data_IF_158240110879
#
_entry.id   IF_158240110879
#
_cell.length_a   1.000
_cell.length_b   1.000
_cell.length_c   1.000
_cell.angle_alpha   90.00
_cell.angle_beta   90.00
_cell.angle_gamma   90.00
#
_symmetry.space_group_name_H-M   'P 1'
#
loop_
_entity.id
_entity.type
_entity.pdbx_description
1 polymer ?
#
# COMPACT_ATOMS: atom_id res chain seq x y z
N UNK A 1 23.91 11.62 -2.45
CA UNK A 1 23.41 10.64 -3.12
C UNK A 1 22.78 9.36 -3.07
N UNK A 2 21.90 8.63 -3.08
CA UNK A 2 21.76 7.18 -3.17
C UNK A 2 21.95 6.01 -4.62
N UNK A 3 22.19 5.60 -4.59
CA UNK A 3 21.83 4.73 -6.07
C UNK A 3 20.67 3.78 -5.73
N UNK A 4 19.60 3.92 -6.41
CA UNK A 4 18.06 3.39 -5.72
C UNK A 4 17.49 2.65 -6.84
N UNK A 5 16.87 1.47 -6.99
CA UNK A 5 16.03 0.88 -7.80
C UNK A 5 14.38 0.67 -7.14
N UNK A 6 13.84 0.55 -7.99
CA UNK A 6 12.47 -0.11 -7.19
C UNK A 6 12.28 -0.97 -8.26
N UNK A 7 11.63 -2.21 -7.68
CA UNK A 7 11.13 -3.37 -8.19
C UNK A 7 9.88 -3.52 -8.25
N UNK A 8 9.08 -3.46 -8.64
CA UNK A 8 7.68 -3.97 -8.98
C UNK A 8 7.37 -4.83 -9.81
N UNK A 9 6.08 -5.64 -9.56
CA UNK A 9 5.28 -6.83 -10.91
C UNK A 9 4.59 -6.19 -11.60
N UNK A 10 5.08 -6.45 -13.23
CA UNK A 10 4.34 -5.62 -14.10
C UNK A 10 3.19 -5.87 -14.81
N UNK A 11 2.06 -5.42 -13.69
CA UNK A 11 0.60 -5.40 -13.70
C UNK A 11 0.32 -5.15 -15.38
N UNK A 12 -0.79 -5.61 -15.83
CA UNK A 12 -1.37 -5.33 -16.70
C UNK A 12 -2.17 -3.60 -16.60
N UNK A 13 -2.72 -3.40 -15.74
CA UNK A 13 -3.12 -2.52 -15.27
C UNK A 13 -1.80 -0.97 -15.35
N UNK A 14 -0.92 -1.29 -15.47
CA UNK A 14 0.12 0.00 -15.82
C UNK A 14 -0.40 0.63 -16.73
N UNK A 15 -0.56 2.20 -17.16
CA UNK A 15 -0.80 2.51 -18.24
C UNK A 15 -0.23 2.09 -19.24
N UNK A 16 -0.79 2.38 -20.32
CA UNK A 16 -0.24 2.08 -21.63
C UNK A 16 1.35 3.39 -21.92
N UNK A 17 0.75 4.22 -21.76
CA UNK A 17 2.31 5.18 -21.72
C UNK A 17 3.37 4.87 -20.90
N UNK A 18 3.16 4.55 -20.10
CA UNK A 18 4.63 3.99 -19.19
C UNK A 18 5.10 2.69 -20.02
N UNK A 19 4.24 1.67 -19.93
CA UNK A 19 4.48 0.65 -20.58
C UNK A 19 5.51 0.25 -21.82
N UNK A 20 5.17 1.45 -23.13
CA UNK A 20 5.78 1.64 -24.30
C UNK A 20 7.17 2.30 -23.90
N UNK A 21 7.41 2.50 -22.96
CA UNK A 21 8.52 3.10 -22.76
C UNK A 21 9.50 2.39 -21.92
N UNK A 22 9.09 1.10 -21.58
CA UNK A 22 9.75 0.33 -20.77
C UNK A 22 10.41 -0.89 -21.69
N UNK A 23 12.08 -0.46 -21.20
CA UNK A 23 13.24 -1.53 -21.99
C UNK A 23 13.46 -2.92 -21.48
N UNK A 24 13.22 -3.67 -22.60
CA UNK A 24 13.62 -5.28 -22.19
C UNK A 24 14.88 -5.53 -21.38
N UNK A 25 15.56 -5.95 -20.44
CA UNK A 25 16.70 -6.14 -20.09
C UNK A 25 17.23 -7.98 -20.17
N UNK A 26 16.28 -8.38 -19.96
CA UNK A 26 16.55 -10.28 -20.09
C UNK A 26 15.31 -10.69 -19.58
N UNK A 27 15.48 -12.25 -19.30
CA UNK A 27 14.86 -13.21 -18.62
C UNK A 27 15.59 -14.25 -18.27
N UNK A 28 15.32 -14.98 -17.51
CA UNK A 28 15.26 -16.20 -17.35
C UNK A 28 14.01 -17.09 -16.79
N UNK A 29 14.67 -18.25 -16.76
CA UNK A 29 13.68 -19.20 -15.49
C UNK A 29 14.44 -19.61 -14.08
N UNK A 30 13.11 -19.32 -13.22
CA UNK A 30 13.63 -20.46 -11.95
C UNK A 30 12.74 -20.84 -11.24
N UNK A 31 13.03 -21.97 -10.04
CA UNK A 31 12.29 -22.69 -9.64
C UNK A 31 11.43 -21.77 -8.25
N UNK A 32 10.54 -21.89 -8.25
CA UNK A 32 9.89 -21.27 -7.29
C UNK A 32 9.05 -22.54 -5.90
N UNK A 33 8.42 -23.45 -7.06
CA UNK A 33 7.58 -24.36 -5.46
C UNK A 33 8.29 -25.68 -5.70
N UNK A 34 7.98 -26.21 -4.81
CA UNK A 34 9.17 -27.46 -4.29
C UNK A 34 8.40 -28.50 -5.03
N UNK A 35 7.88 -28.47 -6.38
CA UNK A 35 7.33 -29.38 -7.65
C UNK A 35 8.50 -29.24 -8.60
N UNK A 36 10.09 -28.48 -8.46
CA UNK A 36 10.84 -28.29 -10.00
C UNK A 36 10.13 -27.83 -11.30
N UNK A 37 8.97 -27.49 -11.25
CA UNK A 37 8.22 -26.31 -11.99
C UNK A 37 9.56 -24.95 -12.26
N UNK A 38 9.87 -24.90 -13.36
CA UNK A 38 10.86 -23.61 -13.95
C UNK A 38 9.11 -22.49 -14.19
N UNK A 39 9.75 -21.59 -13.84
CA UNK A 39 8.49 -20.27 -13.70
C UNK A 39 9.48 -18.95 -14.44
N UNK A 40 9.12 -18.81 -15.61
CA UNK A 40 9.39 -17.14 -16.55
C UNK A 40 9.74 -16.10 -15.68
N UNK A 41 10.69 -15.58 -15.64
CA UNK A 41 11.38 -14.21 -15.10
C UNK A 41 11.65 -13.21 -16.41
N UNK A 42 11.14 -12.52 -16.77
CA UNK A 42 11.56 -10.78 -17.52
C UNK A 42 11.79 -10.07 -16.42
N UNK A 43 12.52 -8.75 -17.34
CA UNK A 43 12.63 -8.14 -16.47
C UNK A 43 12.90 -6.81 -17.56
N UNK A 44 11.46 -5.37 -17.11
CA UNK A 44 11.60 -4.54 -18.32
C UNK A 44 11.84 -3.54 -17.17
N UNK A 45 12.96 -2.58 -17.49
CA UNK A 45 13.55 -1.31 -17.11
C UNK A 45 12.77 -0.19 -17.60
N UNK A 46 12.26 0.43 -16.82
CA UNK A 46 11.76 2.25 -16.90
C UNK A 46 12.45 3.08 -15.91
N UNK A 47 12.63 4.40 -16.61
CA UNK A 47 13.68 5.18 -15.72
C UNK A 47 13.28 6.74 -15.89
N UNK A 48 13.16 7.14 -14.51
CA UNK A 48 11.91 8.60 -14.58
C UNK A 48 12.94 8.99 -13.68
N UNK A 49 12.94 10.76 -13.32
CA UNK A 49 13.52 11.72 -12.23
C UNK A 49 15.31 10.84 -11.67
N UNK A 50 15.49 10.34 -12.52
CA UNK A 50 16.99 9.87 -11.62
C UNK A 50 16.76 8.32 -11.39
N UNK A 51 15.62 7.75 -11.00
CA UNK A 51 15.53 6.30 -10.28
C UNK A 51 15.08 5.24 -11.31
N UNK A 52 15.31 4.63 -11.11
CA UNK A 52 15.23 3.54 -11.82
C UNK A 52 14.17 1.97 -11.51
N UNK A 53 13.43 1.56 -12.26
CA UNK A 53 12.28 1.31 -12.07
C UNK A 53 12.10 -0.39 -13.04
N UNK A 54 12.47 -1.44 -12.27
CA UNK A 54 12.82 -2.72 -12.68
C UNK A 54 11.22 -3.43 -12.40
N UNK A 55 10.61 -3.92 -13.65
CA UNK A 55 9.43 -4.32 -13.43
C UNK A 55 9.93 -6.14 -13.87
N UNK A 56 9.08 -6.60 -12.92
CA UNK A 56 9.15 -8.17 -13.12
C UNK A 56 8.17 -8.32 -13.67
N UNK A 57 8.32 -9.24 -15.03
CA UNK A 57 7.04 -9.08 -16.01
C UNK A 57 6.94 -11.32 -15.74
N UNK A 58 5.81 -11.06 -15.67
CA UNK A 58 5.11 -12.72 -15.87
C UNK A 58 3.50 -13.06 -16.08
N UNK A 59 3.14 -13.23 -17.19
CA UNK A 59 1.70 -13.05 -17.09
C UNK A 59 0.48 -13.60 -16.72
N UNK A 60 1.31 -15.09 -15.96
CA UNK A 60 0.59 -15.61 -15.40
C UNK A 60 0.48 -15.65 -13.98
N UNK A 61 1.16 -14.23 -13.37
CA UNK A 61 0.57 -14.18 -12.27
C UNK A 61 0.09 -12.52 -12.20
N UNK A 62 0.58 -11.67 -13.68
CA UNK A 62 0.61 -10.26 -13.27
C UNK A 62 -0.32 -9.75 -14.42
N UNK A 63 -0.55 -10.54 -15.36
CA UNK A 63 -1.86 -9.98 -16.20
C UNK A 63 -3.26 -9.72 -16.47
N UNK A 64 -3.59 -10.15 -15.57
CA UNK A 64 -5.24 -10.37 -14.74
C UNK A 64 -5.36 -9.96 -13.63
N UNK A 65 -6.51 -9.77 -13.45
CA UNK A 65 -7.08 -9.21 -12.18
C UNK A 65 -6.84 -7.67 -11.73
N UNK A 66 -6.92 -6.86 -10.59
CA UNK A 66 -6.96 -6.09 -10.10
C UNK A 66 -5.06 -6.30 -9.21
N UNK A 67 -3.94 -5.24 -8.82
CA UNK A 67 -3.10 -5.68 -7.49
C UNK A 67 -3.32 -6.38 -6.62
N UNK A 68 -4.49 -6.39 -6.06
CA UNK A 68 -5.17 -7.30 -5.12
C UNK A 68 -6.46 -7.95 -5.33
N UNK A 69 -6.02 -8.83 -5.26
CA UNK A 69 -7.54 -9.93 -5.24
C UNK A 69 -8.01 -10.47 -4.25
N UNK A 70 -7.78 -12.14 -4.09
CA UNK A 70 -8.36 -12.80 -2.88
C UNK A 70 -7.10 -13.64 -2.51
N UNK A 71 -6.35 -14.13 -1.06
CA UNK A 71 -5.87 -14.49 -0.95
C UNK A 71 -5.05 -16.15 -1.58
N UNK A 72 -6.41 -16.75 -2.41
CA UNK A 72 -5.82 -17.54 -3.51
C UNK A 72 -5.14 -17.21 -4.23
N UNK A 73 -5.46 -15.84 -4.77
CA UNK A 73 -4.13 -15.53 -5.84
C UNK A 73 -3.36 -15.19 -5.50
N UNK A 74 -3.27 -14.29 -4.92
CA UNK A 74 -2.71 -12.95 -4.00
C UNK A 74 -1.42 -14.09 -3.25
N UNK A 75 -1.54 -14.97 -3.04
CA UNK A 75 -0.60 -16.04 -1.75
C UNK A 75 0.54 -16.46 -3.18
N UNK A 76 0.10 -17.25 -4.30
CA UNK A 76 1.40 -17.41 -5.23
C UNK A 76 2.02 -16.43 -5.86
N UNK A 77 1.12 -15.30 -6.16
CA UNK A 77 1.53 -13.98 -6.94
C UNK A 77 2.78 -13.22 -5.90
N UNK A 78 2.47 -13.00 -4.81
CA UNK A 78 3.51 -12.70 -3.67
C UNK A 78 4.68 -13.45 -4.02
N UNK A 79 4.33 -14.92 -3.48
CA UNK A 79 5.51 -15.72 -3.40
C UNK A 79 6.12 -15.58 -4.42
N UNK A 80 5.96 -15.72 -5.69
CA UNK A 80 6.66 -15.66 -6.80
C UNK A 80 7.31 -13.94 -7.35
N UNK A 81 6.40 -12.91 -6.90
CA UNK A 81 7.24 -11.34 -6.54
C UNK A 81 8.43 -11.62 -5.74
N UNK A 82 8.15 -12.42 -4.70
CA UNK A 82 9.35 -12.09 -3.14
C UNK A 82 10.21 -12.52 -4.13
N UNK A 83 10.45 -13.67 -4.60
CA UNK A 83 11.61 -14.57 -4.80
C UNK A 83 12.46 -13.74 -6.51
N UNK A 84 11.48 -13.86 -7.48
CA UNK A 84 11.41 -13.48 -8.74
C UNK A 84 12.53 -11.61 -8.58
N UNK A 85 11.92 -11.05 -7.72
CA UNK A 85 12.87 -9.20 -7.21
C UNK A 85 14.12 -10.10 -6.65
N UNK A 86 14.35 -11.03 -6.01
CA UNK A 86 15.91 -11.09 -5.96
C UNK A 86 16.75 -12.07 -6.82
N UNK A 87 15.83 -13.16 -7.38
CA UNK A 87 16.58 -13.57 -8.79
C UNK A 87 17.02 -12.33 -9.50
N UNK A 88 16.28 -11.47 -10.31
CA UNK A 88 16.79 -10.07 -10.78
C UNK A 88 17.55 -9.53 -10.64
N UNK A 89 17.73 -9.31 -9.61
CA UNK A 89 18.87 -8.44 -9.08
C UNK A 89 20.13 -9.13 -9.17
N UNK A 90 20.49 -10.42 -9.05
CA UNK A 90 21.68 -11.80 -9.19
C UNK A 90 21.33 -11.60 -10.79
N UNK A 91 20.36 -11.56 -11.25
CA UNK A 91 20.62 -11.71 -12.54
C UNK A 91 21.43 -10.57 -13.73
N UNK A 92 20.76 -9.35 -12.89
CA UNK A 92 21.41 -8.08 -13.14
C UNK A 92 22.56 -8.17 -12.61
N UNK A 93 23.33 -8.54 -11.88
CA UNK A 93 24.89 -8.45 -11.56
C UNK A 93 24.41 -6.85 -10.37
N UNK A 94 23.28 -6.26 -9.76
CA UNK A 94 23.24 -5.06 -9.13
C UNK A 94 23.38 -5.58 -7.63
N UNK A 95 23.79 -5.45 -7.07
CA UNK A 95 24.27 -6.03 -5.39
C UNK A 95 23.58 -4.60 -4.16
N UNK A 96 22.35 -4.60 -3.87
CA UNK A 96 22.20 -3.86 -3.17
C UNK A 96 22.84 -3.94 -1.62
N UNK A 97 23.08 -2.75 -0.89
CA UNK A 97 23.67 -2.59 0.61
C UNK A 97 22.37 -3.07 1.33
N UNK A 98 20.67 -2.50 0.86
CA UNK A 98 19.51 -2.73 1.47
C UNK A 98 18.71 -2.71 1.08
N UNK A 99 17.76 -3.98 0.79
CA UNK A 99 16.50 -4.36 0.20
C UNK A 99 15.89 -3.77 1.21
N UNK A 100 14.17 -2.95 0.77
CA UNK A 100 13.49 -1.92 1.86
C UNK A 100 11.74 -2.88 1.07
N UNK A 101 11.33 -3.31 1.66
CA UNK A 101 10.26 -4.41 1.51
C UNK A 101 9.05 -3.35 2.47
N UNK A 102 7.65 -3.77 1.50
CA UNK A 102 6.70 -2.78 1.87
C UNK A 102 5.79 -4.42 2.12
N UNK A 103 5.15 -4.27 3.27
CA UNK A 103 3.89 -4.99 3.88
C UNK A 103 4.08 -6.27 3.81
N UNK A 104 2.86 -7.34 3.54
CA UNK A 104 3.02 -8.33 3.75
C UNK A 104 3.38 -8.64 1.76
N UNK A 105 2.91 -8.09 1.10
CA UNK A 105 3.71 -8.43 -0.37
C UNK A 105 5.04 -9.01 -0.50
N UNK A 106 5.49 -8.07 0.18
CA UNK A 106 7.25 -8.46 0.11
C UNK A 106 7.71 -8.99 1.28
N UNK A 107 7.09 -9.58 2.44
CA UNK A 107 7.48 -10.01 3.38
C UNK A 107 8.74 -11.42 3.69
N UNK A 108 8.07 -11.78 2.26
CA UNK A 108 8.99 -12.99 2.67
C UNK A 108 10.10 -12.66 1.64
N UNK A 109 10.86 -11.52 1.42
CA UNK A 109 12.16 -10.97 0.68
C UNK A 109 12.97 -11.33 1.79
N UNK A 110 13.04 -10.74 2.93
CA UNK A 110 13.87 -11.33 4.13
C UNK A 110 14.03 -12.33 4.13
N UNK A 111 13.01 -13.50 4.40
CA UNK A 111 13.34 -14.65 4.92
C UNK A 111 14.48 -15.16 3.41
N UNK A 112 13.84 -15.29 2.17
CA UNK A 112 14.84 -15.43 0.74
C UNK A 112 16.22 -14.97 0.53
N UNK A 113 16.83 -13.78 1.37
CA UNK A 113 17.68 -13.39 1.76
C UNK A 113 18.74 -14.44 2.40
N UNK A 114 18.39 -14.68 3.62
CA UNK A 114 18.75 -15.56 4.30
C UNK A 114 18.39 -17.19 4.68
N UNK A 115 17.37 -17.79 3.49
CA UNK A 115 17.67 -19.17 2.98
C UNK A 115 17.71 -19.42 1.42
N UNK A 116 17.20 -19.24 0.64
CA UNK A 116 17.07 -19.53 -0.90
C UNK A 116 18.53 -18.79 -1.36
N UNK A 117 18.57 -17.36 -1.17
CA UNK A 117 19.93 -16.69 -1.39
C UNK A 117 21.23 -16.09 -0.68
N UNK A 118 20.80 -16.68 0.82
CA UNK A 118 21.89 -16.74 0.88
C UNK A 118 23.61 -16.47 1.19
N UNK A 119 23.61 -17.67 0.05
CA UNK A 119 25.20 -18.12 -0.41
C UNK A 119 25.78 -17.05 -1.66
N UNK A 120 24.34 -16.58 -2.03
CA UNK A 120 24.76 -15.14 -3.19
C UNK A 120 24.87 -13.86 -3.11
N UNK A 121 25.88 -13.28 -3.95
CA UNK A 121 26.06 -11.56 -3.68
C UNK A 121 24.84 -10.83 -2.53
N UNK A 122 23.64 -11.27 -3.72
CA UNK A 122 22.16 -10.43 -3.05
C UNK A 122 22.34 -10.74 -1.59
N UNK A 123 22.46 -12.28 -0.88
CA UNK A 123 22.18 -12.28 0.48
C UNK A 123 22.89 -11.91 1.55
N UNK A 124 23.97 -11.11 0.94
CA UNK A 124 24.48 -10.05 1.87
C UNK A 124 23.79 -8.97 2.26
N UNK A 125 22.89 -8.52 1.23
CA UNK A 125 22.22 -7.34 1.58
C UNK A 125 21.44 -7.31 3.08
N UNK A 126 21.04 -6.15 3.76
CA UNK A 126 20.57 -5.79 4.77
C UNK A 126 18.78 -5.78 4.08
N UNK A 127 18.24 -6.35 5.06
CA UNK A 127 16.44 -6.35 4.98
C UNK A 127 15.74 -5.09 6.01
N UNK A 128 15.20 -4.38 5.32
CA UNK A 128 14.38 -3.25 6.00
C UNK A 128 12.60 -3.57 5.70
N UNK A 129 12.09 -3.62 6.45
CA UNK A 129 10.54 -4.17 6.05
C UNK A 129 9.54 -2.56 6.88
N UNK A 130 8.49 -2.39 5.95
CA UNK A 130 7.70 -1.38 6.71
C UNK A 130 6.62 -1.85 6.42
N UNK A 131 5.81 -1.53 7.45
CA UNK A 131 4.27 -1.92 8.14
C UNK A 131 3.88 -0.75 8.10
N UNK A 132 2.67 -0.37 6.54
CA UNK A 132 2.36 0.55 6.24
C UNK A 132 0.62 0.11 7.14
N UNK A 133 0.16 -1.44 7.09
CA UNK A 133 -1.19 -1.47 7.46
C UNK A 133 -1.01 -3.13 8.20
N UNK A 134 -0.71 -2.88 9.36
CA UNK A 134 -0.57 -4.78 10.38
C UNK A 134 -1.95 -5.13 10.01
N UNK A 135 -3.30 -4.98 9.85
CA UNK A 135 -4.57 -5.45 9.34
C UNK A 135 -4.23 -6.53 8.19
N UNK A 136 -3.57 -6.14 7.39
CA UNK A 136 -3.21 -6.96 6.19
C UNK A 136 -1.91 -8.01 5.95
N UNK A 137 -1.50 -9.30 6.70
CA UNK A 137 -0.63 -10.17 6.75
C UNK A 137 -0.36 -11.21 6.19
N UNK A 138 -1.16 -11.47 4.94
CA UNK A 138 -1.11 -12.29 4.26
C UNK A 138 -1.24 -13.59 4.86
N UNK A 139 -2.20 -13.73 5.43
CA UNK A 139 -2.45 -15.11 6.53
C UNK A 139 -3.43 -16.10 5.58
N UNK A 140 -2.89 -17.41 5.31
CA UNK A 140 -2.87 -18.46 4.55
C UNK A 140 -2.74 -19.60 4.72
N UNK A 141 -3.63 -20.93 4.31
CA UNK A 141 -3.55 -22.19 4.47
C UNK A 141 -1.44 -22.63 4.27
N UNK A 142 -1.24 -23.10 5.24
CA UNK A 142 0.24 -23.34 5.57
C UNK A 142 0.65 -23.88 4.37
N UNK A 143 -0.25 -25.59 4.03
CA UNK A 143 0.76 -26.20 2.76
C UNK A 143 0.81 -25.10 1.62
N UNK A 144 -0.19 -24.40 1.84
CA UNK A 144 -0.51 -23.61 0.52
C UNK A 144 1.15 -22.67 0.37
N UNK A 145 1.07 -21.78 1.52
CA UNK A 145 1.96 -21.06 1.53
C UNK A 145 3.64 -21.61 1.79
N UNK A 146 3.74 -23.19 1.96
CA UNK A 146 4.61 -23.86 2.31
C UNK A 146 5.13 -24.16 0.59
N UNK A 147 4.16 -24.74 -0.07
CA UNK A 147 4.21 -24.90 -1.41
C UNK A 147 4.94 -23.32 -2.53
N UNK A 148 4.04 -22.52 -2.29
CA UNK A 148 4.18 -21.52 -3.29
C UNK A 148 5.04 -20.93 -3.43
N UNK A 149 5.85 -20.85 -1.67
CA UNK A 149 6.94 -19.92 -1.69
C UNK A 149 8.49 -20.89 -1.39
N UNK A 150 8.18 -22.53 -2.03
CA UNK A 150 9.51 -23.19 -1.78
C UNK A 150 10.78 -22.86 -0.80
N UNK A 151 9.68 -22.55 0.62
CA UNK A 151 11.13 -22.19 1.55
C UNK A 151 11.46 -23.19 2.14
N UNK A 152 12.06 -23.71 3.33
CA UNK A 152 12.79 -24.77 3.58
C UNK A 152 11.53 -25.04 5.19
N UNK A 153 11.57 -26.09 5.35
CA UNK A 153 10.21 -26.92 6.77
C UNK A 153 10.25 -25.86 8.44
N UNK A 154 11.81 -25.94 8.27
CA UNK A 154 12.30 -25.08 9.22
C UNK A 154 11.81 -23.64 9.34
N UNK A 155 11.82 -22.77 8.45
CA UNK A 155 11.01 -21.81 8.61
C UNK A 155 9.57 -21.66 9.44
N UNK A 156 8.73 -22.88 8.88
CA UNK A 156 7.68 -22.97 9.22
C UNK A 156 7.32 -23.47 10.91
N UNK A 157 7.68 -22.46 11.72
CA UNK A 157 7.83 -22.63 12.79
C UNK A 157 6.72 -21.35 13.85
N UNK A 158 6.74 -21.37 15.21
CA UNK A 158 5.88 -20.81 16.11
C UNK A 158 6.43 -19.38 15.98
N UNK A 159 7.62 -19.26 15.82
CA UNK A 159 8.98 -18.02 15.77
C UNK A 159 8.68 -17.04 14.74
N UNK A 160 8.00 -17.92 13.86
CA UNK A 160 8.72 -17.54 12.20
C UNK A 160 7.50 -17.54 11.44
N UNK A 161 6.77 -18.20 10.43
CA UNK A 161 5.87 -18.44 9.66
C UNK A 161 4.76 -18.95 10.50
N UNK A 162 4.07 -19.83 11.29
CA UNK A 162 3.37 -20.72 11.88
C UNK A 162 2.45 -19.16 12.74
N UNK A 163 1.23 -18.99 12.09
CA UNK A 163 0.40 -18.37 12.85
C UNK A 163 -0.75 -19.09 13.41
N UNK A 164 -1.07 -20.89 13.49
CA UNK A 164 -2.20 -21.17 14.12
C UNK A 164 -1.61 -23.25 13.27
N UNK A 165 -2.40 -23.82 13.70
CA UNK A 165 -2.14 -25.15 13.33
C UNK A 165 -2.44 -25.39 12.22
N UNK A 166 -3.12 -24.39 11.15
CA UNK A 166 -3.47 -24.44 9.82
C UNK A 166 -2.67 -23.76 9.22
N UNK A 167 -2.61 -22.31 9.16
CA UNK A 167 -2.23 -21.44 8.35
C UNK A 167 -0.54 -21.02 8.83
N UNK A 168 -0.07 -20.11 7.90
CA UNK A 168 0.92 -19.85 8.38
C UNK A 168 0.87 -17.73 7.50
N UNK A 169 1.37 -17.16 8.07
CA UNK A 169 1.70 -15.70 8.59
C UNK A 169 3.12 -15.59 7.81
N UNK A 170 2.92 -14.38 6.10
CA UNK A 170 4.03 -14.25 5.44
C UNK A 170 4.60 -12.94 6.39
N UNK A 171 3.73 -11.58 6.99
CA UNK A 171 4.19 -10.71 7.53
C UNK A 171 5.19 -10.82 8.52
N UNK A 172 4.54 -12.22 9.78
CA UNK A 172 5.54 -12.45 10.95
C UNK A 172 6.81 -13.16 10.53
N UNK A 173 7.09 -13.72 9.51
CA UNK A 173 8.19 -14.44 9.03
C UNK A 173 8.79 -12.60 8.30
N UNK A 174 8.17 -12.39 7.73
CA UNK A 174 9.35 -10.54 7.21
C UNK A 174 9.92 -10.18 8.26
N UNK A 175 9.05 -9.95 9.57
CA UNK A 175 9.38 -9.54 10.78
C UNK A 175 10.21 -10.13 11.41
N UNK A 176 10.45 -11.55 11.17
CA UNK A 176 11.53 -12.23 11.98
C UNK A 176 12.53 -12.21 11.47
N UNK A 177 12.87 -12.30 10.12
CA UNK A 177 14.08 -11.79 9.03
C UNK A 177 14.66 -10.70 9.13
N UNK A 178 13.99 -9.60 8.68
CA UNK A 178 14.53 -8.33 8.84
C UNK A 178 15.11 -7.76 10.15
N UNK A 179 16.21 -6.90 9.56
CA UNK A 179 17.17 -6.11 10.35
C UNK A 179 16.81 -5.11 10.75
N UNK A 180 15.86 -4.37 9.95
CA UNK A 180 15.12 -3.45 10.61
C UNK A 180 13.47 -3.15 10.36
N UNK A 181 12.87 -3.17 11.25
CA UNK A 181 11.74 -2.96 10.67
C UNK A 181 10.64 -1.82 11.57
N UNK A 182 10.10 -0.83 9.99
CA UNK A 182 9.55 0.55 10.14
C UNK A 182 8.09 0.47 9.87
N UNK A 183 7.09 1.29 10.73
CA UNK A 183 6.01 1.64 10.62
C UNK A 183 5.66 3.39 10.68
N UNK A 184 4.06 3.68 10.21
CA UNK A 184 3.98 5.13 9.44
C UNK A 184 4.00 6.10 10.52
N UNK A 185 4.19 5.83 11.98
CA UNK A 185 4.50 6.88 12.95
C UNK A 185 4.98 6.18 13.92
N UNK A 186 5.40 7.49 14.83
CA UNK A 186 5.85 6.93 16.23
C UNK A 186 4.87 6.41 17.38
N UNK A 187 3.51 6.74 17.20
CA UNK A 187 2.53 6.49 17.98
C UNK A 187 2.30 5.29 17.45
N UNK A 188 2.50 4.98 16.07
CA UNK A 188 1.58 3.51 15.55
C UNK A 188 2.79 2.33 16.19
N UNK A 189 3.91 2.77 16.06
CA UNK A 189 5.13 2.10 16.59
C UNK A 189 4.89 1.32 18.02
N UNK A 190 4.14 2.40 19.05
CA UNK A 190 3.85 1.47 20.21
C UNK A 190 2.55 0.65 20.21
N UNK A 191 1.36 1.73 19.31
CA UNK A 191 0.57 1.16 19.34
C UNK A 191 0.38 -0.49 18.79
N UNK A 192 0.86 -0.87 17.91
CA UNK A 192 0.79 -1.94 17.21
C UNK A 192 1.61 -3.66 18.21
N UNK A 193 2.15 -3.08 19.50
CA UNK A 193 3.09 -3.55 20.38
C UNK A 193 2.06 -3.96 21.10
N UNK A 194 0.52 -3.57 21.28
CA UNK A 194 -0.40 -3.41 22.30
C UNK A 194 -1.51 -4.79 21.60
N UNK A 195 -2.25 -5.66 22.55
CA UNK A 195 -3.07 -6.33 22.56
C UNK A 195 -4.55 -5.88 21.52
N UNK A 196 -4.60 -4.19 22.11
CA UNK A 196 -5.99 -3.74 21.07
C UNK A 196 -5.33 -3.58 19.78
N UNK A 197 -4.35 -3.11 19.13
CA UNK A 197 -4.08 -2.74 18.06
C UNK A 197 -2.98 -3.49 17.00
N UNK A 198 -2.38 -4.59 17.85
CA UNK A 198 -1.57 -5.33 17.38
C UNK A 198 -2.17 -6.73 16.48
N UNK A 199 -3.22 -6.63 16.31
CA UNK A 199 -3.87 -7.60 15.05
C UNK A 199 -3.35 -9.46 14.88
N UNK A 200 -3.43 -9.50 16.57
CA UNK A 200 -2.93 -10.79 16.52
C UNK A 200 -1.65 -11.07 16.93
N UNK A 201 -0.59 -9.97 16.92
CA UNK A 201 1.09 -10.06 15.87
C UNK A 201 1.94 -8.95 17.49
N UNK A 202 0.73 -8.72 18.53
CA UNK A 202 1.70 -7.87 19.66
C UNK A 202 2.42 -8.15 20.30
N UNK A 203 2.82 -9.49 20.72
CA UNK A 203 3.77 -10.82 21.17
C UNK A 203 4.63 -10.86 20.53
N UNK A 204 4.55 -10.91 19.25
CA UNK A 204 6.05 -11.08 18.41
C UNK A 204 6.43 -9.75 18.12
N UNK A 205 5.83 -8.96 18.01
CA UNK A 205 6.41 -7.36 17.79
C UNK A 205 7.09 -6.71 19.07
N UNK A 206 6.15 -7.37 20.17
CA UNK A 206 7.36 -7.00 21.54
C UNK A 206 8.58 -7.59 21.02
N UNK A 207 8.72 -8.90 21.03
CA UNK A 207 9.55 -9.79 21.03
C UNK A 207 10.58 -9.17 20.37
N UNK A 208 10.66 -7.89 19.19
CA UNK A 208 11.60 -7.99 18.29
C UNK A 208 11.38 -5.94 18.79
N UNK A 209 10.90 -5.82 19.16
CA UNK A 209 11.05 -4.77 19.56
C UNK A 209 11.89 -3.49 19.14
N UNK A 210 12.89 -3.91 19.36
CA UNK A 210 14.61 -3.31 19.07
C UNK A 210 14.66 -2.96 17.49
N UNK A 211 14.19 -3.68 16.81
CA UNK A 211 13.92 -3.60 15.18
C UNK A 211 13.18 -2.58 14.88
N UNK A 212 12.19 -2.21 15.96
CA UNK A 212 11.18 -1.00 15.35
C UNK A 212 11.32 0.25 15.45
N UNK A 213 10.71 1.06 14.72
CA UNK A 213 10.82 2.25 14.52
C UNK A 213 9.82 3.75 13.64
N UNK A 214 9.21 4.23 14.31
CA UNK A 214 8.17 4.91 13.53
C UNK A 214 8.93 6.07 13.18
N UNK A 215 8.42 6.27 11.28
CA UNK A 215 9.02 7.10 10.30
C UNK A 215 7.67 7.88 10.02
N UNK A 216 6.84 9.14 10.14
CA UNK A 216 6.10 9.76 9.34
C UNK A 216 6.16 9.90 8.10
N UNK A 217 5.31 9.69 7.37
CA UNK A 217 5.31 9.63 5.81
C UNK A 217 5.45 11.16 5.92
N UNK A 218 6.27 11.66 4.71
CA UNK A 218 6.48 12.99 3.73
C UNK A 218 5.06 13.09 3.14
N UNK A 219 4.80 14.50 2.91
CA UNK A 219 4.21 15.70 1.91
C UNK A 219 5.14 15.95 0.67
N UNK A 220 4.82 16.18 -0.51
CA UNK A 220 5.70 16.76 -1.13
C UNK A 220 5.06 18.03 -1.41
N UNK A 221 5.85 18.86 -0.99
CA UNK A 221 5.29 20.23 -0.72
C UNK A 221 5.68 21.47 -1.57
N UNK A 222 6.03 20.82 -3.04
CA UNK A 222 6.14 21.34 -4.10
C UNK A 222 4.88 21.56 -5.00
N UNK A 223 3.94 20.24 -4.95
CA UNK A 223 3.15 19.26 -5.37
C UNK A 223 1.59 19.84 -4.45
N UNK A 224 1.59 19.72 -3.32
CA UNK A 224 0.64 20.38 -2.31
C UNK A 224 1.08 21.91 -1.76
N UNK A 225 1.32 22.76 -2.25
CA UNK A 225 1.35 24.15 -2.34
C UNK A 225 0.25 24.84 -2.63
N UNK A 226 -0.48 25.17 -1.59
CA UNK A 226 -1.31 26.15 -2.13
C UNK A 226 -0.92 27.51 -2.90
N UNK A 227 -0.15 27.92 -2.59
CA UNK A 227 0.91 29.52 -3.16
C UNK A 227 0.81 29.02 -4.51
N UNK A 228 1.09 27.55 -5.23
CA UNK A 228 1.31 27.56 -6.65
C UNK A 228 0.60 26.53 -7.21
N UNK A 229 -0.69 25.83 -6.42
CA UNK A 229 -1.25 25.06 -7.24
C UNK A 229 -2.36 25.59 -8.12
N UNK A 230 -2.18 25.33 -8.95
CA UNK A 230 -3.02 25.59 -10.14
C UNK A 230 -4.20 25.32 -10.44
N UNK A 231 -4.78 24.14 -9.61
CA UNK A 231 -6.16 23.79 -9.38
C UNK A 231 -7.30 24.70 -8.23
N UNK A 232 -6.28 25.58 -8.01
CA UNK A 232 -7.43 26.65 -6.96
C UNK A 232 -7.49 28.37 -7.87
N UNK A 233 -8.85 28.22 -7.49
CA UNK A 233 -9.73 29.60 -8.36
C UNK A 233 -8.63 30.57 -7.76
N UNK A 234 -7.79 30.83 -6.38
CA UNK A 234 -7.42 31.76 -5.75
C UNK A 234 -5.90 30.75 -5.22
N UNK A 235 -4.82 31.18 -5.27
CA UNK A 235 -3.69 30.99 -4.95
C UNK A 235 -3.93 31.39 -3.17
N UNK A 236 -3.21 30.81 -2.19
CA UNK A 236 -3.04 31.55 -0.91
C UNK A 236 -1.67 30.86 -0.41
N UNK A 237 -1.37 31.82 0.44
CA UNK A 237 -0.31 31.74 1.46
C UNK A 237 -1.01 31.92 2.93
N UNK A 238 -0.01 32.10 4.32
CA UNK A 238 -0.43 32.38 5.28
C UNK A 238 -1.23 33.86 5.72
N UNK A 239 -0.58 34.67 4.96
CA UNK A 239 -0.79 36.10 4.74
C UNK A 239 -2.27 36.30 4.27
N UNK A 240 -3.27 35.89 3.21
CA UNK A 240 -4.19 35.72 2.64
C UNK A 240 -4.97 34.47 2.55
N UNK A 241 -4.60 33.59 3.61
CA UNK A 241 -5.35 32.21 3.52
C UNK A 241 -7.25 32.34 3.93
N UNK A 242 -7.40 33.75 4.24
CA UNK A 242 -8.64 34.02 5.19
C UNK A 242 -9.93 34.09 4.20
N UNK A 243 -9.14 35.35 3.14
CA UNK A 243 -9.30 35.73 2.21
C UNK A 243 -9.80 34.71 0.81
N UNK A 244 -8.88 34.63 0.16
CA UNK A 244 -8.52 33.53 -0.66
C UNK A 244 -9.58 32.13 -0.68
N UNK A 245 -9.50 31.31 0.89
CA UNK A 245 -9.92 30.40 1.02
C UNK A 245 -11.45 30.64 0.60
N UNK A 246 -12.30 31.98 1.07
CA UNK A 246 -13.45 32.32 0.99
C UNK A 246 -14.22 32.21 -0.77
N UNK A 247 -13.39 32.60 -1.84
CA UNK A 247 -12.91 32.65 -3.37
C UNK A 247 -13.03 31.10 -3.56
N UNK A 248 -12.28 29.92 -2.77
CA UNK A 248 -12.15 28.74 -3.25
C UNK A 248 -13.21 28.11 -3.05
N UNK A 249 -13.98 28.25 -1.60
CA UNK A 249 -14.78 27.37 -1.14
C UNK A 249 -16.14 28.02 -2.18
N UNK A 250 -16.81 29.29 -2.99
CA UNK A 250 -17.51 29.70 -3.35
C UNK A 250 -17.28 28.69 -4.74
N UNK A 251 -16.04 28.89 -5.37
CA UNK A 251 -15.70 28.32 -6.54
C UNK A 251 -15.84 26.72 -6.36
N UNK A 252 -15.88 25.94 -5.13
CA UNK A 252 -16.11 24.42 -4.78
C UNK A 252 -17.86 24.59 -4.69
N UNK A 253 -18.29 25.17 -3.96
CA UNK A 253 -19.79 25.22 -4.22
C UNK A 253 -20.41 25.15 -5.04
N UNK A 254 -20.63 26.04 -6.42
CA UNK A 254 -20.81 25.86 -7.55
C UNK A 254 -20.41 24.85 -8.62
N UNK A 255 -19.11 24.63 -8.30
CA UNK A 255 -18.75 22.81 -8.77
C UNK A 255 -19.29 22.05 -8.98
N UNK A 256 -19.75 21.81 -7.79
CA UNK A 256 -20.34 20.48 -6.60
C UNK A 256 -21.95 20.75 -6.88
N UNK A 257 -22.60 21.69 -7.41
CA UNK A 257 -23.90 22.23 -7.31
C UNK A 257 -24.21 22.31 -6.03
N UNK A 258 -23.66 22.69 -5.21
CA UNK A 258 -24.41 22.92 -3.46
C UNK A 258 -24.49 24.94 -3.35
N UNK A 259 -25.57 24.97 -2.53
CA UNK A 259 -26.21 26.45 -2.37
C UNK A 259 -24.57 27.15 -2.23
N UNK A 260 -24.54 28.34 -2.67
CA UNK A 260 -23.43 29.01 -2.55
C UNK A 260 -23.48 30.40 -1.63
N UNK A 261 -23.42 29.83 -0.05
CA UNK A 261 -23.34 30.54 1.06
C UNK A 261 -22.22 30.38 1.22
N UNK A 262 -21.45 31.79 1.98
CA UNK A 262 -20.20 32.16 2.65
C UNK A 262 -20.51 31.61 4.07
N UNK A 263 -21.23 31.33 4.77
CA UNK A 263 -21.47 31.36 6.06
C UNK A 263 -22.55 29.81 6.03
N UNK A 264 -22.17 28.94 5.84
CA UNK A 264 -22.42 27.58 5.83
C UNK A 264 -20.87 27.15 5.90
N UNK A 265 -20.56 26.18 6.75
CA UNK A 265 -19.84 25.24 7.07
C UNK A 265 -19.57 24.47 5.73
N UNK A 266 -18.46 23.97 5.56
CA UNK A 266 -18.47 23.01 4.45
C UNK A 266 -17.40 22.04 5.32
N UNK A 267 -17.82 20.67 5.11
CA UNK A 267 -17.35 19.69 5.39
C UNK A 267 -16.74 18.57 4.18
N UNK A 268 -15.60 18.45 4.47
CA UNK A 268 -15.13 17.65 3.04
C UNK A 268 -14.82 16.12 4.13
N UNK A 269 -14.92 14.93 3.55
CA UNK A 269 -14.78 14.13 3.34
C UNK A 269 -13.68 12.99 2.10
N UNK A 270 -12.91 13.20 1.93
CA UNK A 270 -12.07 12.16 1.12
C UNK A 270 -11.28 11.21 1.32
N UNK A 271 -11.87 10.00 1.10
CA UNK A 271 -11.50 8.58 1.47
C UNK A 271 -11.62 7.38 0.75
N UNK A 272 -10.93 6.00 0.59
CA UNK A 272 -12.09 5.22 0.29
C UNK A 272 -13.10 4.69 1.37
N UNK A 273 -14.19 4.37 0.82
CA UNK A 273 -15.63 4.02 1.15
C UNK A 273 -15.46 2.66 1.74
N UNK A 274 -14.77 2.70 2.75
CA UNK A 274 -14.28 1.13 3.50
C UNK A 274 -14.65 1.39 4.72
N UNK A 275 -15.23 0.69 5.67
CA UNK A 275 -15.35 0.48 7.31
C UNK A 275 -14.38 0.98 7.83
N UNK A 276 -12.84 0.30 7.27
CA UNK A 276 -11.91 1.10 8.43
C UNK A 276 -11.12 2.54 8.40
N UNK A 277 -12.39 3.23 7.58
CA UNK A 277 -12.40 4.65 8.08
C UNK A 277 -13.44 5.56 8.82
N UNK A 278 -14.25 4.43 9.47
CA UNK A 278 -15.01 4.85 10.55
C UNK A 278 -16.57 5.70 9.97
N UNK A 279 -16.47 4.87 8.63
CA UNK A 279 -17.31 5.44 7.97
C UNK A 279 -18.91 5.46 8.50
N UNK A 280 -19.19 3.93 9.22
CA UNK A 280 -20.12 3.93 10.31
C UNK A 280 -20.98 4.79 10.72
N UNK A 281 -19.53 5.50 12.18
CA UNK A 281 -19.64 6.91 12.57
C UNK A 281 -20.30 7.87 11.51
N UNK A 282 -19.64 7.91 10.46
CA UNK A 282 -20.09 8.95 9.98
C UNK A 282 -21.23 8.85 9.46
N UNK A 283 -21.43 8.14 9.04
CA UNK A 283 -23.15 7.40 8.26
C UNK A 283 -24.07 7.76 9.48
N UNK A 284 -23.73 7.57 10.83
CA UNK A 284 -24.59 7.87 12.27
C UNK A 284 -24.65 9.47 12.27
N UNK A 285 -23.79 9.84 12.23
CA UNK A 285 -23.83 11.72 12.40
C UNK A 285 -24.62 12.22 11.62
N UNK A 286 -24.20 11.79 10.38
CA UNK A 286 -25.03 12.83 9.33
C UNK A 286 -26.61 13.55 9.30
N UNK A 287 -27.46 12.98 9.80
CA UNK A 287 -28.37 13.72 9.89
C UNK A 287 -28.72 14.19 10.73
N UNK A 288 -28.06 14.39 11.71
CA UNK A 288 -27.08 15.94 12.93
C UNK A 288 -26.79 16.85 12.70
N UNK A 289 -25.33 16.04 12.10
CA UNK A 289 -24.97 17.30 11.10
C UNK A 289 -25.38 18.64 10.31
N UNK A 290 -26.59 17.94 9.14
CA UNK A 290 -27.29 18.29 8.18
C UNK A 290 -28.99 19.60 8.87
N UNK A 291 -27.87 20.41 9.58
CA UNK A 291 -28.79 21.48 10.33
C UNK A 291 -29.28 22.40 9.33
N UNK A 292 -28.85 22.58 8.24
CA UNK A 292 -28.96 23.67 7.40
C UNK A 292 -28.19 25.09 7.12
N UNK A 293 -27.53 24.62 8.30
CA UNK A 293 -26.08 25.41 8.39
C UNK A 293 -24.64 24.56 7.41
N UNK A 294 -24.79 23.51 7.42
CA UNK A 294 -23.52 22.91 7.32
C UNK A 294 -24.12 21.83 5.83
N UNK A 295 -22.98 22.08 4.78
CA UNK A 295 -22.76 21.61 3.62
C UNK A 295 -21.36 20.20 4.02
N UNK A 296 -21.81 19.17 3.31
CA UNK A 296 -20.96 18.05 3.57
C UNK A 296 -20.87 17.14 1.55
N UNK A 297 -19.32 17.19 1.88
CA UNK A 297 -18.62 17.01 0.02
C UNK A 297 -17.64 15.35 0.36
N UNK A 298 -18.00 14.49 0.19
CA UNK A 298 -17.60 13.06 0.16
C UNK A 298 -17.06 12.76 -0.85
N UNK A 299 -15.67 12.57 -1.30
CA UNK A 299 -15.02 12.15 -2.30
C UNK A 299 -14.48 11.07 -2.11
N UNK A 300 -15.04 9.60 -2.73
CA UNK A 300 -14.55 8.85 -3.00
C UNK A 300 -15.34 7.39 -3.19
N UNK A 301 -14.60 6.19 -3.35
CA UNK A 301 -15.33 5.15 -3.99
C UNK A 301 -14.93 3.68 -3.16
N UNK A 302 -15.76 3.17 -2.41
CA UNK A 302 -15.20 1.95 -1.88
C UNK A 302 -16.50 0.79 -1.97
N UNK A 303 -16.91 0.56 -1.07
CA UNK A 303 -17.99 -0.93 -0.65
C UNK A 303 -19.78 -0.06 -0.75
N UNK A 304 -20.25 -0.59 -1.75
CA UNK A 304 -21.50 -0.18 -2.08
C UNK A 304 -22.44 0.21 -1.21
N UNK A 305 -22.44 -0.55 0.08
CA UNK A 305 -23.61 -0.08 0.82
C UNK A 305 -23.31 1.62 1.20
N UNK A 306 -22.31 2.13 1.74
CA UNK A 306 -21.53 3.50 1.62
C UNK A 306 -21.79 4.71 0.52
N UNK A 307 -21.22 3.47 -0.70
CA UNK A 307 -21.58 4.33 -1.94
C UNK A 307 -23.31 5.09 -1.66
N UNK A 308 -24.14 3.76 -1.68
CA UNK A 308 -25.33 4.14 -2.10
C UNK A 308 -26.49 4.84 -0.35
N UNK A 309 -25.43 4.43 0.39
CA UNK A 309 -26.09 5.48 1.53
C UNK A 309 -25.63 7.20 1.60
N UNK A 310 -24.41 7.73 0.59
CA UNK A 310 -24.24 8.78 0.55
C UNK A 310 -24.95 9.62 -0.74
N UNK A 311 -25.33 8.53 -1.46
CA UNK A 311 -26.24 8.94 -2.60
C UNK A 311 -27.50 9.13 -2.45
N UNK A 312 -27.70 8.62 -1.15
CA UNK A 312 -29.17 8.77 -0.68
C UNK A 312 -29.21 10.16 0.31
N UNK A 313 -28.23 10.14 1.05
CA UNK A 313 -28.01 11.63 1.39
C UNK A 313 -27.81 12.84 0.47
N UNK A 314 -27.44 13.07 -0.37
CA UNK A 314 -27.17 13.77 -1.92
C UNK A 314 -28.90 14.04 -2.42
N UNK A 315 -29.95 12.66 -2.74
CA UNK A 315 -31.21 13.20 -2.18
C UNK A 315 -32.04 13.74 -1.68
N UNK A 316 -31.50 13.55 -0.79
CA UNK A 316 -32.29 14.12 0.71
C UNK A 316 -31.90 15.47 0.84
N UNK A 317 -30.85 15.52 0.95
CA UNK A 317 -30.04 16.74 1.34
C UNK A 317 -29.41 17.74 0.24
N UNK A 318 -30.11 17.95 -1.08
CA UNK A 318 -30.30 18.65 -2.07
C UNK A 318 -29.81 20.22 -1.72
N UNK A 319 -28.25 20.26 -2.69
CA UNK A 319 -27.63 21.69 -2.28
C UNK A 319 -27.00 21.95 -0.87
N UNK A 320 -27.15 20.83 -0.09
CA UNK A 320 -26.17 20.95 1.19
C UNK A 320 -25.14 19.90 1.48
N UNK A 321 -25.72 18.42 0.49
CA UNK A 321 -25.05 17.43 0.57
C UNK A 321 -24.28 16.70 -1.03
N UNK A 322 -23.13 16.41 -1.08
CA UNK A 322 -22.60 16.14 -2.37
C UNK A 322 -21.99 14.81 -2.25
N UNK A 323 -21.96 13.53 -2.70
CA UNK A 323 -21.69 12.72 -2.61
C UNK A 323 -21.18 12.67 -4.00
N UNK A 324 -19.59 12.16 -4.60
CA UNK A 324 -18.24 13.39 -5.64
C UNK A 324 -18.02 11.40 -5.35
N UNK A 325 -18.92 10.25 -5.80
CA UNK A 325 -18.05 9.16 -5.95
C UNK A 325 -17.55 8.40 -6.97
N UNK A 326 -16.22 8.75 -6.93
CA UNK A 326 -14.85 8.53 -7.98
C UNK A 326 -13.57 8.02 -7.32
N UNK A 327 -12.77 8.17 -8.02
CA UNK A 327 -11.47 7.79 -7.41
C UNK A 327 -10.51 8.78 -8.12
#
# INVERSE_FOLDING_TARGET
>A
NLDVKVILPRYKCIPQKYQEKMEYRGSFYMDLCSDGRQYYVGIMEYQEDGVIYDFIDNEEFFSWGNPYTNLIDDIPKFCYFSKAALAALNYLDWVPDVVHCHDWQAALVPLYLRTCFADTNVGRASAVLTIHNLKFQGIYDRKMIQYWSGLPDYVFNKDCLTQNWLDANMLKGGITYCNRLTTVSNTYAGEIQTEEYGEGLAEHLRYHQNKIRGIVNGIDVNIWNPSTDKLLKANYDASNAIENKKINKKALQESLGLEVDENKMVIGLISRLTNQKGLDLVNDVIPGVMDGNTQVVVLGTGDSWYEDAFRSYENQYKGSFCAYIAY
#
